data_IF_436361405346
#
_entry.id   IF_436361405346
#
_cell.length_a   1.000
_cell.length_b   1.000
_cell.length_c   1.000
_cell.angle_alpha   90.00
_cell.angle_beta   90.00
_cell.angle_gamma   90.00
#
_symmetry.space_group_name_H-M   'P 1'
#
loop_
_entity.id
_entity.type
_entity.pdbx_description
1 polymer ?
#
# COMPACT_ATOMS: atom_id res chain seq x y z
N UNK A 1 -2.80 16.08 8.25
CA UNK A 1 -2.07 15.03 7.99
C UNK A 1 -2.21 13.80 8.27
N UNK A 2 -2.42 12.15 8.45
CA UNK A 2 -2.43 11.03 8.72
C UNK A 2 -1.21 10.21 8.16
N UNK A 3 -1.08 9.64 9.52
CA UNK A 3 0.05 8.47 9.58
C UNK A 3 -1.07 7.06 9.11
N UNK A 4 -0.14 5.76 8.44
CA UNK A 4 -0.77 4.36 8.39
C UNK A 4 0.53 3.72 8.22
N UNK A 5 0.39 2.31 8.53
CA UNK A 5 1.18 1.59 8.52
C UNK A 5 1.24 0.48 7.32
N UNK A 6 2.23 0.54 6.88
CA UNK A 6 2.36 -0.74 5.64
C UNK A 6 3.24 -1.73 5.87
N UNK A 7 3.44 -2.72 5.31
CA UNK A 7 4.51 -3.96 4.79
C UNK A 7 5.66 -3.51 4.08
N UNK A 8 6.69 -3.53 4.01
CA UNK A 8 7.41 -3.19 3.16
C UNK A 8 7.85 -4.68 2.50
N UNK A 9 7.56 -4.95 1.11
CA UNK A 9 7.41 -6.20 0.21
C UNK A 9 9.03 -6.74 0.22
N UNK A 10 10.07 -5.88 0.35
CA UNK A 10 11.61 -6.21 0.27
C UNK A 10 12.04 -7.26 1.38
N UNK A 11 11.84 -6.16 2.75
CA UNK A 11 12.32 -6.24 3.84
C UNK A 11 11.28 -7.27 4.78
N UNK A 12 10.30 -7.16 4.47
CA UNK A 12 8.68 -7.56 5.65
C UNK A 12 8.73 -7.10 6.53
N UNK A 13 9.32 -5.50 6.99
CA UNK A 13 9.42 -4.77 8.10
C UNK A 13 8.19 -3.86 7.94
N UNK A 14 7.23 -3.56 9.20
CA UNK A 14 6.38 -2.59 9.27
C UNK A 14 7.22 -1.02 9.10
N UNK A 15 6.42 -0.29 7.92
CA UNK A 15 7.09 0.99 7.89
C UNK A 15 5.77 1.93 7.42
N UNK A 16 5.99 2.93 8.49
CA UNK A 16 4.86 3.94 9.00
C UNK A 16 5.28 4.99 7.80
N UNK A 17 3.73 5.19 7.14
CA UNK A 17 3.50 6.03 5.90
C UNK A 17 2.65 7.46 6.25
N UNK A 18 2.62 8.27 5.38
CA UNK A 18 2.30 9.47 5.84
C UNK A 18 1.47 10.18 4.45
N UNK A 19 0.11 10.38 4.67
CA UNK A 19 -0.54 11.27 3.41
C UNK A 19 -1.14 12.85 4.08
N UNK A 20 -1.61 13.54 3.09
CA UNK A 20 -2.59 14.36 3.34
C UNK A 20 -3.98 13.92 3.29
N UNK A 21 -4.55 14.47 4.30
CA UNK A 21 -5.95 14.30 4.10
C UNK A 21 -6.87 15.83 2.89
N UNK A 22 -6.80 15.49 2.27
CA UNK A 22 -7.44 16.61 1.38
C UNK A 22 -9.40 16.59 1.29
N UNK A 23 -9.81 17.76 1.30
CA UNK A 23 -11.25 17.97 1.42
C UNK A 23 -11.92 16.76 0.27
N UNK A 24 -11.27 16.24 -0.18
CA UNK A 24 -11.41 15.18 -1.52
C UNK A 24 -11.70 14.19 -1.17
N UNK A 25 -12.59 12.96 -2.72
CA UNK A 25 -12.43 11.49 -2.11
C UNK A 25 -10.72 11.14 -1.96
N UNK A 26 -10.26 10.60 -0.83
CA UNK A 26 -9.29 10.03 -0.59
C UNK A 26 -8.45 9.24 -2.21
N UNK A 27 -7.12 9.67 -2.14
CA UNK A 27 -6.44 8.81 -3.28
C UNK A 27 -6.17 7.66 -2.75
N UNK A 28 -6.74 6.90 -4.20
CA UNK A 28 -7.13 5.32 -3.92
C UNK A 28 -5.24 4.66 -3.63
N UNK A 29 -4.77 5.36 -3.87
CA UNK A 29 -3.19 5.36 -3.62
C UNK A 29 -2.46 6.12 -3.41
N UNK A 30 -1.26 6.04 -2.43
CA UNK A 30 -0.49 7.07 -1.87
C UNK A 30 0.91 6.00 -2.43
N UNK A 31 1.98 7.53 -2.66
CA UNK A 31 3.71 6.99 -3.01
C UNK A 31 4.44 7.18 -1.76
N UNK A 32 5.20 6.21 -1.26
CA UNK A 32 5.74 6.39 0.15
C UNK A 32 6.75 5.95 0.21
N UNK A 33 7.76 6.90 0.23
CA UNK A 33 9.47 6.58 0.46
C UNK A 33 9.45 5.46 1.82
N UNK A 34 10.32 4.45 1.16
CA UNK A 34 10.47 3.57 2.27
C UNK A 34 11.44 3.66 3.16
N UNK A 35 11.63 3.95 4.78
CA UNK A 35 12.59 4.12 5.61
C UNK A 35 13.34 2.73 5.41
N UNK A 36 12.35 1.28 5.51
CA UNK A 36 13.42 0.10 5.84
C UNK A 36 14.33 -0.33 4.64
N UNK A 37 14.01 0.32 3.22
CA UNK A 37 14.77 -0.31 2.13
C UNK A 37 15.21 0.97 1.05
N UNK A 38 14.88 2.69 1.44
CA UNK A 38 14.39 3.23 0.46
C UNK A 38 14.49 3.26 -0.95
N UNK A 39 13.12 2.00 -1.45
CA UNK A 39 12.33 2.59 -2.19
C UNK A 39 10.96 3.12 -2.03
N UNK A 40 10.80 2.86 -3.32
CA UNK A 40 9.01 3.97 -3.40
C UNK A 40 7.95 2.43 -3.51
N UNK A 41 7.21 3.11 -2.63
CA UNK A 41 6.36 2.19 -2.68
C UNK A 41 4.92 2.66 -2.99
N UNK A 42 4.16 2.56 -3.96
CA UNK A 42 2.62 2.75 -4.41
C UNK A 42 1.89 1.64 -3.00
N UNK A 43 1.12 2.44 -2.50
CA UNK A 43 0.23 1.75 -1.13
C UNK A 43 -1.05 2.11 -1.02
N UNK A 44 -2.27 1.55 -0.33
CA UNK A 44 -3.55 2.20 -0.36
C UNK A 44 -3.43 2.55 0.98
N UNK A 45 -3.80 3.65 1.59
CA UNK A 45 -2.96 4.37 2.78
C UNK A 45 -4.57 3.81 3.85
N UNK A 46 -5.35 3.10 3.19
CA UNK A 46 -6.87 2.60 3.94
C UNK A 46 -6.63 1.07 4.60
N UNK A 47 -5.99 1.00 4.14
CA UNK A 47 -5.51 -0.51 4.18
C UNK A 47 -4.29 -1.50 4.31
N UNK A 48 -3.41 -0.68 4.26
CA UNK A 48 -1.63 -0.56 4.70
C UNK A 48 -1.21 -1.49 3.26
N UNK A 49 -1.93 -1.88 2.06
CA UNK A 49 -2.02 -2.89 1.36
C UNK A 49 -1.03 -2.11 -0.26
N UNK A 50 0.33 -2.88 -0.75
CA UNK A 50 0.98 -2.04 -1.89
C UNK A 50 -0.19 -2.52 -3.09
N UNK A 51 0.52 -2.05 -4.02
CA UNK A 51 -0.13 -2.22 -5.56
C UNK A 51 0.28 -3.75 -5.84
N UNK A 52 1.28 -4.24 -5.31
CA UNK A 52 1.96 -5.60 -5.87
C UNK A 52 0.72 -6.73 -5.53
N UNK A 53 0.46 -6.04 -4.11
CA UNK A 53 -0.22 -7.14 -3.12
C UNK A 53 -1.41 -7.48 -3.69
N UNK A 54 -2.45 -5.95 -4.54
CA UNK A 54 -3.65 -5.73 -4.64
C UNK A 54 -3.53 -7.09 -6.39
N UNK A 55 -2.45 -6.91 -6.85
CA UNK A 55 -2.48 -7.38 -8.19
C UNK A 55 -2.72 -8.88 -7.63
N UNK A 56 -2.01 -9.37 -7.26
CA UNK A 56 -1.63 -10.99 -5.70
C UNK A 56 -3.37 -11.61 -5.83
N UNK A 57 -3.88 -10.29 -5.06
CA UNK A 57 -5.30 -11.09 -4.41
C UNK A 57 -6.26 -11.10 -5.60
N UNK A 58 -5.97 -10.04 -6.38
CA UNK A 58 -7.28 -10.14 -7.96
C UNK A 58 -6.70 -11.15 -8.94
N UNK A 59 -5.54 -11.76 -9.29
CA UNK A 59 -5.45 -13.12 -9.53
C UNK A 59 -5.72 -14.20 -8.66
N UNK A 60 -5.74 -14.57 -7.43
CA UNK A 60 -6.52 -15.62 -6.92
C UNK A 60 -8.19 -15.57 -6.71
N UNK A 61 -8.66 -14.63 -7.09
CA UNK A 61 -10.07 -14.59 -7.00
C UNK A 61 -10.59 -15.30 -8.45
N UNK A 62 -9.62 -15.38 -9.35
CA UNK A 62 -10.00 -15.57 -10.87
C UNK A 62 -9.38 -17.29 -10.94
N UNK A 63 -8.79 -18.11 -10.38
CA UNK A 63 -8.84 -19.33 -9.97
C UNK A 63 -9.13 -20.22 -8.58
N UNK A 64 -10.69 -19.86 -8.85
CA UNK A 64 -11.73 -20.68 -8.47
C UNK A 64 -13.02 -20.74 -8.48
N UNK A 65 -13.54 -20.53 -9.79
CA UNK A 65 -14.40 -20.31 -10.95
C UNK A 65 -14.22 -21.33 -11.53
N UNK A 66 -14.00 -22.65 -11.62
CA UNK A 66 -13.34 -23.36 -12.66
C UNK A 66 -14.10 -25.15 -12.18
#
# INVERSE_FOLDING_TARGET
MRTFVFRCPTTGYNVQGRYEESNGPLPAFVGQHCLACNGLHVVDPRTGKGMSELRAVATRRQSSDD
#
